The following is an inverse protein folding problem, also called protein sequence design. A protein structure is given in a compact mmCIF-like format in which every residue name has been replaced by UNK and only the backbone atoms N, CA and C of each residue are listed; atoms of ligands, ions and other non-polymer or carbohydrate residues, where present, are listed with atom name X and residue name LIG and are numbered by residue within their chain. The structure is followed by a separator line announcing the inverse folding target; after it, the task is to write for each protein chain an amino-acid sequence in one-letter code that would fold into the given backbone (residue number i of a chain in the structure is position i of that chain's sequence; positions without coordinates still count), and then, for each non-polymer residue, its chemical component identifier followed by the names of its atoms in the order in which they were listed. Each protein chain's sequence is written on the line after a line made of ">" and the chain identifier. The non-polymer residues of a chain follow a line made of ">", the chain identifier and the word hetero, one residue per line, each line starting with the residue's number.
data_IF_055694538989
#
_entry.id   IF_055694538989
#
_cell.length_a   1.000
_cell.length_b   1.000
_cell.length_c   1.000
_cell.angle_alpha   90.00
_cell.angle_beta   90.00
_cell.angle_gamma   90.00
#
_symmetry.space_group_name_H-M   'P 1'
#
loop_
_entity.id
_entity.type
_entity.pdbx_description
1 polymer ?
#
# COMPACT_ATOMS: atom_id res chain seq x y z
N UNK A 1 -24.85 -33.96 38.80
CA UNK A 1 -23.41 -33.04 38.76
C UNK A 1 -22.71 -33.37 38.25
N UNK A 2 -21.95 -32.76 37.51
CA UNK A 2 -20.34 -33.27 36.88
C UNK A 2 -20.02 -32.48 36.33
N UNK A 3 -19.16 -31.15 37.14
CA UNK A 3 -18.54 -30.11 36.60
C UNK A 3 -16.93 -30.88 35.47
N UNK A 4 -17.09 -30.47 34.68
CA UNK A 4 -15.83 -29.90 33.51
C UNK A 4 -14.96 -29.28 33.88
N UNK A 5 -13.47 -30.16 34.27
CA UNK A 5 -12.48 -29.28 34.72
C UNK A 5 -11.87 -28.85 33.15
N UNK A 6 -11.73 -27.55 33.25
CA UNK A 6 -11.36 -26.90 32.16
C UNK A 6 -9.57 -26.85 32.73
N UNK A 7 -8.87 -27.78 31.34
CA UNK A 7 -7.75 -27.44 31.07
C UNK A 7 -6.85 -26.12 31.10
N UNK A 8 -5.39 -26.02 31.70
CA UNK A 8 -5.09 -25.14 32.57
C UNK A 8 -4.59 -24.48 31.15
N UNK A 9 -4.29 -23.22 31.32
CA UNK A 9 -2.52 -22.69 31.20
C UNK A 9 -1.98 -23.06 29.70
N UNK A 10 -2.37 -22.88 28.06
CA UNK A 10 -1.51 -22.47 27.16
C UNK A 10 -1.14 -21.18 27.56
N UNK A 11 0.14 -21.04 27.85
CA UNK A 11 0.82 -19.51 27.87
C UNK A 11 0.83 -19.06 26.92
N UNK A 12 -0.06 -17.90 26.90
CA UNK A 12 -0.01 -16.80 25.28
C UNK A 12 1.71 -16.89 24.42
N UNK A 13 1.90 -17.58 23.84
CA UNK A 13 3.51 -16.84 23.35
C UNK A 13 3.93 -15.77 23.47
N UNK A 14 5.03 -15.09 24.34
CA UNK A 14 5.49 -13.96 24.42
C UNK A 14 5.99 -13.21 23.23
N UNK A 15 5.14 -12.08 22.76
CA UNK A 15 5.94 -11.42 21.57
C UNK A 15 7.05 -11.43 21.98
N UNK A 16 8.18 -11.95 21.34
CA UNK A 16 9.49 -11.47 21.37
C UNK A 16 9.55 -10.11 20.70
N UNK A 17 9.42 -9.10 21.37
CA UNK A 17 10.37 -7.49 20.65
C UNK A 17 11.24 -8.25 19.42
N UNK A 18 11.03 -7.89 18.34
CA UNK A 18 12.19 -8.06 17.30
C UNK A 18 12.98 -6.18 17.19
N UNK A 19 14.09 -6.55 18.03
CA UNK A 19 15.05 -5.42 17.22
C UNK A 19 15.79 -4.77 16.25
N UNK A 20 14.60 -3.96 15.67
CA UNK A 20 15.03 -3.91 14.68
C UNK A 20 15.89 -2.93 14.42
N UNK A 21 17.33 -2.48 13.93
CA UNK A 21 18.26 -1.83 13.93
C UNK A 21 17.93 -1.30 12.31
N UNK A 22 17.76 0.10 12.30
CA UNK A 22 17.55 1.21 11.33
C UNK A 22 18.96 1.61 11.01
N UNK A 23 19.63 1.57 9.90
CA UNK A 23 20.75 2.38 9.81
C UNK A 23 20.20 3.00 8.42
N UNK A 24 21.10 4.16 7.77
CA UNK A 24 21.44 4.87 9.08
C UNK A 24 20.34 5.54 10.29
N UNK A 25 20.92 5.98 11.61
CA UNK A 25 20.03 6.37 12.42
C UNK A 25 19.36 7.63 11.44
N UNK A 26 18.03 7.65 12.45
CA UNK A 26 17.20 8.47 11.54
C UNK A 26 17.35 10.65 11.67
N UNK A 27 18.24 10.68 12.45
CA UNK A 27 18.69 12.15 12.91
C UNK A 27 20.14 11.70 11.79
N UNK A 28 20.81 10.96 10.85
CA UNK A 28 21.82 11.00 10.41
C UNK A 28 20.98 10.80 8.71
N UNK A 29 19.99 10.60 8.54
CA UNK A 29 19.32 10.66 7.22
C UNK A 29 19.54 11.86 6.72
N UNK A 30 19.56 12.95 7.42
CA UNK A 30 19.47 14.38 6.06
C UNK A 30 21.18 14.30 5.58
N UNK A 31 21.91 13.83 6.12
CA UNK A 31 23.66 13.89 5.44
C UNK A 31 23.55 12.49 4.59
N UNK A 32 22.56 12.01 4.78
CA UNK A 32 22.65 10.43 3.71
C UNK A 32 21.86 11.03 2.74
N UNK A 33 21.33 11.25 2.46
CA UNK A 33 20.31 11.86 1.70
C UNK A 33 21.09 13.00 0.72
N UNK A 34 22.36 13.91 1.07
CA UNK A 34 22.89 14.62 0.19
C UNK A 34 24.32 14.46 -0.52
N UNK A 35 24.36 12.87 -0.30
CA UNK A 35 25.71 12.42 -1.00
C UNK A 35 25.82 12.01 -2.51
N UNK A 36 24.18 11.87 -3.02
CA UNK A 36 24.12 11.08 -4.30
C UNK A 36 23.59 12.09 -5.36
N UNK A 37 24.09 12.54 -5.98
CA UNK A 37 23.45 12.75 -7.08
C UNK A 37 23.96 12.43 -8.58
N UNK A 38 22.90 11.68 -9.56
CA UNK A 38 23.41 11.42 -10.37
C UNK A 38 22.39 12.05 -11.51
N UNK A 39 22.53 13.27 -12.24
CA UNK A 39 21.29 13.85 -12.53
C UNK A 39 20.63 13.43 -13.83
N UNK A 40 20.92 12.60 -14.44
CA UNK A 40 20.23 11.61 -15.75
C UNK A 40 18.98 10.62 -15.52
N UNK A 41 19.40 9.46 -14.33
CA UNK A 41 17.93 9.27 -14.22
C UNK A 41 16.66 10.02 -13.15
N UNK A 42 17.29 11.06 -12.57
CA UNK A 42 15.65 11.81 -12.08
C UNK A 42 15.11 12.67 -12.88
N UNK A 43 15.92 13.14 -14.06
CA UNK A 43 15.35 13.73 -15.01
C UNK A 43 14.48 13.00 -15.83
N UNK A 44 15.20 12.06 -16.72
CA UNK A 44 14.09 11.03 -17.23
C UNK A 44 13.31 10.51 -16.32
N UNK A 45 13.10 10.76 -15.22
CA UNK A 45 11.65 9.72 -14.30
C UNK A 45 10.92 11.50 -14.02
N UNK A 46 11.25 12.36 -14.14
CA UNK A 46 10.48 14.01 -13.90
C UNK A 46 10.89 14.05 -12.30
N UNK A 47 11.44 13.63 -11.75
CA UNK A 47 11.97 13.88 -10.43
C UNK A 47 13.07 14.81 -9.83
N UNK A 48 12.71 15.82 -8.99
CA UNK A 48 13.38 16.83 -8.38
C UNK A 48 15.08 16.55 -8.09
N UNK A 49 16.00 17.49 -8.75
CA UNK A 49 17.09 17.17 -8.71
C UNK A 49 17.95 18.15 -7.53
N UNK A 50 17.05 19.29 -7.54
CA UNK A 50 17.20 19.82 -6.41
C UNK A 50 16.97 19.95 -4.83
N UNK A 51 16.55 18.61 -4.33
CA UNK A 51 16.61 18.62 -2.97
C UNK A 51 16.31 17.00 -2.83
N UNK A 52 16.54 16.36 -2.10
CA UNK A 52 16.89 15.12 -1.47
C UNK A 52 15.07 14.54 -2.15
N UNK A 53 15.38 12.98 -2.15
CA UNK A 53 14.16 12.36 -2.76
C UNK A 53 13.86 11.14 -1.65
N UNK A 54 12.67 10.66 -1.01
CA UNK A 54 12.69 9.74 -0.29
C UNK A 54 11.98 8.82 -1.21
N UNK A 55 12.23 7.72 -1.41
CA UNK A 55 11.58 6.90 -2.22
C UNK A 55 10.83 5.53 -1.21
N UNK A 56 9.56 5.08 -1.75
CA UNK A 56 8.82 4.06 -1.21
C UNK A 56 7.87 3.42 -1.74
N UNK A 57 6.89 2.31 -1.21
CA UNK A 57 6.48 1.63 -2.68
C UNK A 57 6.04 0.28 -1.62
N UNK A 58 4.98 -0.17 -2.75
CA UNK A 58 3.99 -1.57 -2.88
C UNK A 58 3.01 -1.49 -3.82
N UNK A 59 3.11 -3.16 -3.97
CA UNK A 59 2.21 -3.90 -5.44
C UNK A 59 0.80 -3.47 -4.92
N UNK A 60 0.23 -3.25 -6.36
CA UNK A 60 -1.12 -2.57 -6.39
C UNK A 60 -2.08 -3.22 -5.72
N UNK A 61 -2.06 -3.09 -4.46
CA UNK A 61 -3.29 -3.92 -3.67
C UNK A 61 -3.70 -2.86 -2.99
N UNK A 62 -5.13 -3.17 -2.67
CA UNK A 62 -6.17 -2.52 -1.90
C UNK A 62 -5.79 -2.61 -0.44
N UNK A 63 -5.20 -1.48 0.63
CA UNK A 63 -5.42 -1.20 1.57
C UNK A 63 -5.16 -2.10 2.59
N UNK A 64 -4.02 -2.51 3.01
CA UNK A 64 -3.52 -3.14 4.34
C UNK A 64 -2.81 -1.95 5.42
N UNK A 65 -2.57 -2.33 6.55
CA UNK A 65 -1.76 -1.32 7.49
C UNK A 65 -0.37 -0.81 7.18
N UNK A 66 0.42 -1.51 6.19
CA UNK A 66 2.01 -1.63 5.75
C UNK A 66 1.88 -0.06 4.97
N UNK A 67 0.54 0.00 3.73
CA UNK A 67 0.70 0.81 3.17
C UNK A 67 0.20 2.33 3.88
N UNK A 68 -0.36 2.21 4.76
CA UNK A 68 -0.51 3.28 5.60
C UNK A 68 0.55 3.96 6.41
N UNK A 69 0.98 3.10 7.04
CA UNK A 69 2.10 3.36 8.15
C UNK A 69 3.48 3.98 7.12
N UNK A 70 3.77 3.49 5.88
CA UNK A 70 4.45 4.22 4.82
C UNK A 70 4.38 5.10 4.64
N UNK A 71 3.60 5.43 4.41
CA UNK A 71 2.32 6.82 3.53
C UNK A 71 2.86 7.84 4.48
N UNK A 72 2.33 7.26 6.14
CA UNK A 72 2.69 8.77 7.09
C UNK A 72 4.23 8.89 7.19
N UNK A 73 5.08 7.75 7.20
CA UNK A 73 6.67 7.83 7.81
C UNK A 73 6.79 8.38 6.37
N UNK A 74 6.63 8.35 5.48
CA UNK A 74 7.30 8.96 4.25
C UNK A 74 6.83 10.64 4.13
N UNK A 75 5.40 10.72 4.48
CA UNK A 75 5.23 12.48 4.23
C UNK A 75 5.75 12.95 5.93
N UNK A 76 6.36 12.49 7.12
CA UNK A 76 7.02 13.05 7.96
C UNK A 76 7.97 13.28 7.95
N UNK A 77 8.41 12.50 7.20
CA UNK A 77 10.04 12.58 6.66
C UNK A 77 10.38 13.40 5.78
N UNK A 78 9.79 13.36 5.13
CA UNK A 78 9.42 14.77 3.64
C UNK A 78 9.63 16.45 4.32
N UNK A 79 8.48 16.61 4.85
CA UNK A 79 8.38 17.68 6.01
C UNK A 79 9.44 17.63 6.23
N UNK A 80 9.98 17.36 7.42
CA UNK A 80 11.11 17.72 8.09
C UNK A 80 12.29 17.72 7.66
N UNK A 81 12.69 17.33 6.07
CA UNK A 81 13.71 17.14 5.47
C UNK A 81 13.46 18.31 4.11
N UNK A 82 12.66 18.13 3.68
CA UNK A 82 11.88 19.09 2.00
C UNK A 82 12.37 17.96 1.09
N UNK A 83 12.12 16.82 1.48
CA UNK A 83 12.31 15.82 0.69
C UNK A 83 11.01 15.62 -0.21
N UNK A 84 11.80 15.41 -1.82
CA UNK A 84 10.49 14.93 -2.73
C UNK A 84 10.37 13.54 -2.45
N UNK A 85 8.48 13.56 -2.63
CA UNK A 85 8.50 11.72 -2.02
C UNK A 85 7.85 11.16 -3.20
N UNK A 86 8.45 10.17 -3.99
CA UNK A 86 8.07 9.34 -4.97
C UNK A 86 7.58 7.76 -4.52
N UNK A 87 6.27 6.94 -4.86
CA UNK A 87 5.59 6.13 -4.58
C UNK A 87 6.26 4.99 -5.68
N UNK A 88 6.48 4.06 -5.85
CA UNK A 88 6.88 2.72 -7.06
C UNK A 88 5.94 1.87 -6.65
N UNK A 89 5.00 1.75 -7.79
CA UNK A 89 4.28 1.05 -7.57
C UNK A 89 4.54 -0.72 -8.55
N UNK A 90 5.23 -1.32 -7.52
CA UNK A 90 5.50 -2.90 -8.16
C UNK A 90 4.15 -3.80 -8.63
N UNK A 91 4.26 -3.37 -9.84
CA UNK A 91 3.02 -3.62 -10.79
C UNK A 91 3.41 -5.29 -11.62
N UNK A 92 3.98 -5.23 -11.97
CA UNK A 92 5.26 -6.57 -12.88
C UNK A 92 5.02 -7.52 -12.07
N UNK A 93 4.43 -8.00 -11.32
CA UNK A 93 3.90 -9.16 -10.60
C UNK A 93 2.04 -9.33 -10.69
N UNK A 94 2.16 -10.76 -10.51
CA UNK A 94 0.56 -11.54 -9.83
C UNK A 94 0.32 -10.85 -9.35
N UNK A 95 -0.68 -10.31 -8.45
CA UNK A 95 -1.44 -9.97 -7.48
C UNK A 95 -2.82 -10.22 -7.26
N UNK A 96 -3.64 -10.61 -5.70
CA UNK A 96 -5.02 -11.15 -5.71
C UNK A 96 -5.71 -9.72 -5.34
N UNK A 97 -5.97 -9.07 -6.93
CA UNK A 97 -7.25 -8.13 -6.56
C UNK A 97 -8.65 -8.33 -6.67
N UNK A 98 -9.31 -9.21 -6.87
CA UNK A 98 -10.69 -9.49 -7.25
C UNK A 98 -10.86 -9.81 -5.87
N UNK A 99 -9.94 -9.94 -4.57
CA UNK A 99 -10.33 -10.25 -2.95
C UNK A 99 -10.02 -9.09 -2.01
N UNK A 100 -10.60 -8.54 -1.09
CA UNK A 100 -10.40 -7.85 -0.24
C UNK A 100 -10.02 -8.46 1.65
N UNK A 101 -9.34 -8.52 2.02
CA UNK A 101 -9.68 -9.39 3.47
C UNK A 101 -9.37 -8.12 4.42
N UNK A 102 -11.42 -8.28 5.48
CA UNK A 102 -11.49 -7.24 5.86
C UNK A 102 -11.36 -7.58 7.69
N UNK A 103 -11.02 -6.50 8.25
CA UNK A 103 -10.97 -7.14 10.00
C UNK A 103 -12.44 -6.81 10.12
N UNK A 104 -13.17 -8.35 10.78
CA UNK A 104 -14.54 -8.06 11.37
C UNK A 104 -13.97 -8.24 13.00
N UNK A 105 -15.01 -7.96 14.02
CA UNK A 105 -15.24 -8.33 15.37
C UNK A 105 -15.52 -7.13 16.02
N UNK A 106 -15.35 -7.45 17.80
CA UNK A 106 -15.33 -6.19 18.38
C UNK A 106 -14.59 -6.36 19.34
N UNK A 107 -14.60 -5.31 20.52
CA UNK A 107 -13.64 -5.08 21.33
C UNK A 107 -13.32 -6.74 22.35
N UNK A 108 -11.97 -7.26 22.07
CA UNK A 108 -11.56 -8.87 22.45
C UNK A 108 -11.86 -9.54 21.77
N UNK A 109 -12.81 -9.49 20.31
CA UNK A 109 -12.60 -10.61 19.28
C UNK A 109 -12.33 -10.14 18.05
N UNK A 110 -10.96 -10.18 17.75
CA UNK A 110 -10.59 -9.76 16.12
C UNK A 110 -11.00 -11.11 15.02
N UNK A 111 -11.57 -11.23 14.25
CA UNK A 111 -11.24 -12.07 13.18
C UNK A 111 -11.27 -11.09 11.70
N UNK A 112 -11.08 -12.42 10.30
CA UNK A 112 -11.25 -11.65 9.26
C UNK A 112 -12.17 -11.99 8.45
N UNK A 113 -12.93 -11.52 7.65
CA UNK A 113 -13.53 -12.49 6.03
C UNK A 113 -12.71 -11.49 4.53
N UNK A 114 -12.94 -12.40 4.02
CA UNK A 114 -12.86 -12.33 2.63
C UNK A 114 -14.41 -11.28 2.15
N UNK A 115 -13.99 -10.38 1.10
CA UNK A 115 -14.97 -9.90 -0.14
C UNK A 115 -14.49 -9.81 -1.13
N UNK A 116 -15.64 -10.22 -2.15
CA UNK A 116 -14.86 -10.07 -3.53
C UNK A 116 -15.61 -8.55 -3.96
N UNK A 117 -14.25 -8.03 -4.53
CA UNK A 117 -14.32 -6.76 -5.21
C UNK A 117 -14.10 -6.77 -6.56
N UNK A 118 -13.80 -7.90 -7.58
CA UNK A 118 -13.95 -7.78 -8.59
C UNK A 118 -14.83 -9.19 -9.00
N UNK A 119 -15.27 -9.45 -10.26
CA UNK A 119 -15.55 -10.90 -10.71
C UNK A 119 -14.45 -12.01 -10.78
N UNK A 120 -14.32 -13.14 -10.05
CA UNK A 120 -13.29 -13.88 -9.77
C UNK A 120 -12.58 -14.46 -11.65
N UNK A 121 -13.65 -14.42 -12.49
CA UNK A 121 -13.37 -15.25 -13.56
C UNK A 121 -12.70 -14.07 -14.33
N UNK A 122 -12.61 -12.37 -14.10
CA UNK A 122 -12.03 -11.71 -14.90
C UNK A 122 -10.70 -11.61 -15.07
N UNK A 123 -9.73 -12.66 -14.02
CA UNK A 123 -8.43 -12.68 -13.78
C UNK A 123 -7.41 -13.68 -14.30
N UNK A 124 -6.85 -13.81 -15.70
CA UNK A 124 -5.96 -14.88 -15.33
C UNK A 124 -5.29 -15.09 -14.61
N UNK A 125 -4.93 -16.08 -13.70
CA UNK A 125 -4.04 -15.90 -12.75
C UNK A 125 -2.52 -16.45 -13.69
N UNK A 126 -1.16 -15.95 -12.78
CA UNK A 126 0.10 -15.02 -13.01
C UNK A 126 0.40 -14.26 -14.13
N UNK A 127 -0.84 -13.56 -14.17
CA UNK A 127 -0.78 -12.30 -15.57
C UNK A 127 -0.55 -10.94 -14.04
N UNK A 128 0.69 -10.59 -14.35
CA UNK A 128 1.17 -9.31 -14.28
C UNK A 128 0.09 -8.28 -13.98
N UNK A 129 -0.65 -7.54 -13.28
CA UNK A 129 -1.53 -6.24 -12.96
C UNK A 129 -1.07 -5.33 -13.98
N UNK A 130 -0.09 -5.05 -14.17
CA UNK A 130 0.19 -3.92 -15.37
C UNK A 130 -0.39 -4.45 -16.81
N UNK A 131 -0.45 -5.69 -16.82
CA UNK A 131 -0.73 -6.41 -18.16
C UNK A 131 -2.50 -6.64 -18.04
N UNK A 132 -3.36 -6.71 -17.09
CA UNK A 132 -4.51 -6.29 -17.11
C UNK A 132 -5.32 -5.14 -17.19
N UNK A 133 -6.15 -5.21 -18.32
CA UNK A 133 -7.32 -3.92 -18.19
C UNK A 133 -7.87 -3.71 -17.11
N UNK A 134 -8.08 -1.92 -16.71
CA UNK A 134 -8.73 -1.86 -15.87
C UNK A 134 -10.23 -2.16 -15.79
N UNK A 135 -10.93 -2.77 -14.81
CA UNK A 135 -12.08 -3.54 -14.45
C UNK A 135 -13.08 -2.60 -13.80
N UNK A 136 -14.47 -3.33 -14.40
CA UNK A 136 -15.69 -2.60 -13.59
C UNK A 136 -15.14 -3.15 -11.90
N UNK A 137 -15.50 -1.91 -11.43
CA UNK A 137 -15.61 -2.93 -9.68
C UNK A 137 -17.10 -3.27 -9.26
N UNK A 138 -17.09 -4.61 -8.59
CA UNK A 138 -18.55 -4.69 -8.00
C UNK A 138 -19.33 -4.01 -6.94
N UNK A 139 -19.99 -4.02 -6.54
CA UNK A 139 -20.67 -2.88 -5.74
C UNK A 139 -20.64 -4.71 -4.02
N UNK A 140 -20.34 -3.69 -3.50
CA UNK A 140 -20.02 -4.68 -1.83
C UNK A 140 -20.95 -4.44 -1.36
N UNK A 141 -21.98 -4.94 -0.56
CA UNK A 141 -22.77 -4.82 0.44
C UNK A 141 -22.21 -5.20 1.84
N UNK A 142 -21.71 -3.77 1.94
CA UNK A 142 -20.52 -3.27 3.48
C UNK A 142 -20.20 -2.55 2.90
N UNK A 143 -21.44 -1.10 3.90
CA UNK A 143 -21.05 0.29 3.65
C UNK A 143 -19.85 1.05 4.41
N UNK A 144 -19.31 0.22 5.35
CA UNK A 144 -18.08 0.44 5.71
C UNK A 144 -16.61 0.49 4.66
N UNK A 145 -17.06 -0.20 3.09
CA UNK A 145 -16.47 -0.53 2.36
C UNK A 145 -16.57 0.46 0.56
N UNK A 146 -17.58 1.40 1.57
CA UNK A 146 -18.62 2.05 0.28
C UNK A 146 -16.69 3.03 -0.02
N UNK A 147 -16.34 4.18 0.63
CA UNK A 147 -15.34 4.63 -0.11
C UNK A 147 -14.77 4.06 -0.89
N UNK A 148 -14.04 2.88 -0.44
CA UNK A 148 -13.18 2.04 -1.14
C UNK A 148 -13.65 1.39 -2.90
N UNK A 149 -14.51 1.43 -2.62
CA UNK A 149 -15.75 1.46 -3.59
C UNK A 149 -15.51 2.38 -4.88
N UNK A 150 -16.00 3.18 -4.43
CA UNK A 150 -16.29 4.90 -4.85
C UNK A 150 -14.78 4.99 -5.43
N UNK A 151 -13.67 4.95 -4.94
CA UNK A 151 -12.16 5.33 -5.25
C UNK A 151 -12.34 4.26 -6.81
N UNK A 152 -12.47 3.04 -6.40
CA UNK A 152 -12.04 1.95 -7.19
C UNK A 152 -12.68 2.06 -8.49
N UNK A 153 -13.97 2.89 -8.53
CA UNK A 153 -14.83 3.02 -9.17
C UNK A 153 -14.80 4.38 -10.49
N UNK A 154 -13.89 5.41 -9.24
CA UNK A 154 -13.38 6.16 -9.56
C UNK A 154 -12.13 6.33 -10.93
N UNK A 155 -11.50 5.12 -10.35
CA UNK A 155 -10.24 5.01 -11.17
C UNK A 155 -10.01 3.42 -12.44
N UNK A 156 -11.63 3.40 -12.61
CA UNK A 156 -11.95 2.53 -13.89
C UNK A 156 -11.36 2.78 -14.93
N UNK A 157 -10.98 3.82 -15.40
CA UNK A 157 -10.86 4.37 -16.74
C UNK A 157 -9.12 4.61 -16.84
N UNK A 158 -8.37 4.20 -15.58
CA UNK A 158 -6.97 3.68 -16.03
C UNK A 158 -6.77 3.19 -17.02
N UNK A 159 -5.56 2.97 -17.83
CA UNK A 159 -5.78 2.11 -18.59
C UNK A 159 -5.24 0.48 -18.06
N UNK A 160 -4.73 0.04 -17.08
CA UNK A 160 -4.01 -1.09 -16.53
C UNK A 160 -4.91 -1.27 -14.87
N UNK A 161 -5.19 -2.76 -14.52
CA UNK A 161 -5.84 -2.86 -13.23
C UNK A 161 -4.57 -2.42 -12.04
N UNK A 162 -3.34 -2.45 -12.36
CA UNK A 162 -2.33 -1.85 -11.61
C UNK A 162 -2.36 0.05 -11.60
N UNK A 163 -2.91 0.32 -12.33
CA UNK A 163 -3.10 1.61 -11.69
C UNK A 163 -4.55 2.30 -11.11
N UNK A 164 -5.15 1.34 -11.87
CA UNK A 164 -6.86 1.38 -11.20
C UNK A 164 -6.56 1.00 -9.27
N UNK A 165 -6.07 0.06 -9.35
CA UNK A 165 -6.16 -0.05 -7.70
C UNK A 165 -4.84 0.91 -6.81
N UNK A 166 -3.65 0.66 -7.15
CA UNK A 166 -2.65 2.15 -6.97
C UNK A 166 -3.13 3.26 -6.92
N UNK A 167 -4.25 4.08 -8.05
CA UNK A 167 -4.55 5.10 -7.40
C UNK A 167 -5.40 5.42 -6.79
N UNK A 168 -6.40 4.51 -6.86
CA UNK A 168 -7.70 4.33 -5.97
C UNK A 168 -6.87 4.40 -4.40
N UNK A 169 -6.75 3.34 -3.93
CA UNK A 169 -5.58 3.27 -2.91
C UNK A 169 -4.76 4.16 -2.01
N UNK A 170 -4.12 4.77 -2.95
CA UNK A 170 -2.78 6.40 -3.12
C UNK A 170 -3.77 6.97 -2.57
N UNK A 171 -4.44 7.91 -3.92
CA UNK A 171 -6.09 8.61 -3.50
C UNK A 171 -6.42 8.57 -1.99
N UNK A 172 -7.33 7.77 -1.55
CA UNK A 172 -7.98 7.28 -0.36
C UNK A 172 -7.17 7.57 0.41
N UNK A 173 -5.92 6.94 0.22
CA UNK A 173 -5.18 6.96 2.17
C UNK A 173 -4.37 8.33 2.21
N UNK A 174 -4.62 9.15 0.76
CA UNK A 174 -4.03 10.26 1.39
C UNK A 174 -5.11 11.43 1.43
N UNK A 175 -6.21 11.26 0.66
CA UNK A 175 -7.17 11.85 1.70
C UNK A 175 -7.95 11.77 3.09
N UNK A 176 -8.02 10.34 3.03
CA UNK A 176 -8.32 10.29 4.63
C UNK A 176 -7.16 10.64 5.95
N UNK A 177 -5.96 10.69 5.26
CA UNK A 177 -4.81 10.88 6.48
C UNK A 177 -4.26 12.40 6.19
N UNK A 178 -5.37 13.56 5.27
CA UNK A 178 -5.09 14.96 5.24
C UNK A 178 -3.28 14.87 4.60
N UNK A 179 -3.11 14.10 3.82
CA UNK A 179 -1.75 14.10 3.85
C UNK A 179 -1.65 14.54 1.90
N UNK A 180 -0.68 15.24 1.13
CA UNK A 180 -0.63 15.67 -0.02
C UNK A 180 0.04 14.07 -0.46
N UNK A 181 -0.40 13.86 -2.23
CA UNK A 181 0.04 12.58 -2.69
C UNK A 181 1.22 12.34 -3.03
N UNK A 182 2.30 11.17 -3.24
CA UNK A 182 3.48 11.41 -3.67
C UNK A 182 3.49 11.62 -5.30
N UNK A 183 4.40 11.58 -6.47
CA UNK A 183 5.09 10.95 -7.18
C UNK A 183 4.96 9.69 -7.81
N UNK A 184 3.69 9.08 -8.04
CA UNK A 184 3.49 8.04 -8.28
C UNK A 184 4.34 7.56 -9.82
N UNK A 185 5.45 6.36 -9.76
CA UNK A 185 5.92 5.50 -10.79
C UNK A 185 5.45 4.23 -10.94
N UNK A 186 5.18 3.69 -12.12
CA UNK A 186 4.83 2.46 -12.33
C UNK A 186 6.08 2.03 -12.67
N UNK A 187 6.68 0.82 -11.90
CA UNK A 187 7.78 -0.38 -12.27
C UNK A 187 7.50 -0.76 -14.46
N UNK A 188 6.37 -1.31 -14.18
CA UNK A 188 6.58 -1.52 -15.77
C UNK A 188 6.32 -0.15 -16.84
N UNK A 189 6.67 0.88 -16.34
CA UNK A 189 6.71 2.33 -17.48
C UNK A 189 8.27 2.35 -17.42
N UNK A 190 8.84 1.77 -16.20
CA UNK A 190 10.56 1.84 -16.50
C UNK A 190 11.40 1.43 -17.71
N UNK A 191 10.47 0.44 -18.34
CA UNK A 191 11.29 -0.17 -19.64
C UNK A 191 10.71 -0.37 -20.82
N UNK A 192 9.66 1.04 -20.70
CA UNK A 192 9.49 1.14 -22.30
C UNK A 192 9.72 2.17 -22.83
#
# INVERSE_FOLDING_TARGET
>A
MSAVSRAADEAEPACRAIEVRIEPTWDQWADALSKHMSDSARDELGIPNDRPVLFSGHQPVIFHNGILAKLIAQHEAAKRTGAHRVWIIADQDHVELEHLRVPTGHAGSLSSRTIQVLASDSIPAGVPSASLPAMPTEAVDDDRLEAIVEYLLGYTHESTLARQFANATIGLACERLDIEPPQIIYASALFT
#
